data_IF_848102289040
#
_entry.id   IF_848102289040
#
_cell.length_a   1.000
_cell.length_b   1.000
_cell.length_c   1.000
_cell.angle_alpha   90.00
_cell.angle_beta   90.00
_cell.angle_gamma   90.00
#
_symmetry.space_group_name_H-M   'P 1'
#
loop_
_entity.id
_entity.type
_entity.pdbx_description
1 polymer ?
#
# COMPACT_ATOMS: atom_id res chain seq x y z
N UNK A 1 25.60 18.10 33.53
CA UNK A 1 25.94 18.41 31.98
C UNK A 1 24.90 17.82 31.48
N UNK A 2 23.07 19.09 31.00
CA UNK A 2 22.50 18.69 30.56
C UNK A 2 21.92 18.99 29.07
N UNK A 3 21.58 17.75 28.53
CA UNK A 3 21.42 18.10 26.72
C UNK A 3 20.21 19.38 26.43
N UNK A 4 20.80 19.84 26.54
CA UNK A 4 19.53 21.00 25.80
C UNK A 4 19.23 20.21 24.51
N UNK A 5 17.75 19.50 24.56
CA UNK A 5 17.17 19.32 22.89
C UNK A 5 16.44 20.30 21.97
N UNK A 6 16.97 20.93 21.17
CA UNK A 6 15.58 21.65 21.00
C UNK A 6 14.53 20.91 19.89
N UNK A 7 13.45 20.73 20.80
CA UNK A 7 12.49 20.09 20.36
C UNK A 7 11.62 20.80 18.86
N UNK A 8 11.95 21.76 18.52
CA UNK A 8 11.67 22.47 17.46
C UNK A 8 12.09 21.47 16.08
N UNK A 9 13.51 21.45 16.21
CA UNK A 9 14.27 20.62 15.22
C UNK A 9 13.86 19.03 15.23
N UNK A 10 13.32 18.64 16.16
CA UNK A 10 12.97 17.26 16.44
C UNK A 10 11.55 16.79 15.87
N UNK A 11 10.85 17.87 16.30
CA UNK A 11 9.80 18.09 15.71
C UNK A 11 9.28 17.79 13.85
N UNK A 12 10.45 19.09 13.32
CA UNK A 12 11.01 19.52 12.03
C UNK A 12 10.98 18.25 11.32
N UNK A 13 12.38 17.25 12.48
CA UNK A 13 12.78 15.89 11.72
C UNK A 13 11.33 15.19 11.00
N UNK A 14 10.78 14.63 12.64
CA UNK A 14 9.43 14.01 12.10
C UNK A 14 8.78 14.12 11.38
N UNK A 15 8.34 15.64 10.72
CA UNK A 15 7.15 15.87 9.87
C UNK A 15 8.00 15.31 8.57
N UNK A 16 9.50 15.97 8.31
CA UNK A 16 10.33 15.44 7.10
C UNK A 16 10.38 14.16 6.60
N UNK A 17 10.00 13.34 7.94
CA UNK A 17 10.24 11.52 7.23
C UNK A 17 9.04 11.08 7.25
N UNK A 18 7.79 12.02 8.19
CA UNK A 18 6.57 11.22 7.37
C UNK A 18 6.44 11.66 5.98
N UNK A 19 6.51 12.86 5.85
CA UNK A 19 6.02 13.56 3.95
C UNK A 19 7.23 12.25 2.79
N UNK A 20 8.14 11.82 3.46
CA UNK A 20 9.61 11.30 2.32
C UNK A 20 8.54 9.95 2.66
N UNK A 21 8.01 9.16 3.66
CA UNK A 21 6.93 7.93 3.43
C UNK A 21 6.11 7.92 2.48
N UNK A 22 5.11 9.20 2.73
CA UNK A 22 3.84 9.62 2.05
C UNK A 22 4.82 10.03 0.13
N UNK A 23 5.66 9.97 0.32
CA UNK A 23 6.13 10.52 -0.75
C UNK A 23 6.53 9.26 -1.50
N UNK A 24 7.08 8.08 -0.68
CA UNK A 24 7.48 6.76 -1.73
C UNK A 24 6.15 6.21 -1.90
N UNK A 25 5.33 6.46 -0.86
CA UNK A 25 4.09 5.33 -1.17
C UNK A 25 3.45 5.86 -2.43
N UNK A 26 3.49 7.36 -2.40
CA UNK A 26 2.41 8.05 -3.60
C UNK A 26 3.79 8.04 -4.88
N UNK A 27 4.78 7.54 -4.78
CA UNK A 27 5.25 7.11 -6.04
C UNK A 27 5.32 5.69 -6.69
N UNK A 28 4.98 4.96 -5.64
CA UNK A 28 4.42 3.68 -5.69
C UNK A 28 3.06 3.05 -6.19
N UNK A 29 2.01 4.06 -5.49
CA UNK A 29 0.69 4.15 -6.20
C UNK A 29 0.52 4.95 -7.58
N UNK A 30 1.11 6.07 -7.38
CA UNK A 30 0.52 6.75 -8.44
C UNK A 30 1.90 7.14 -9.79
N UNK A 31 3.05 6.44 -9.27
CA UNK A 31 3.97 6.09 -10.70
C UNK A 31 3.74 4.94 -11.46
N UNK A 32 3.22 4.29 -11.12
CA UNK A 32 2.43 2.93 -11.69
C UNK A 32 2.03 3.49 -12.98
N UNK A 33 1.92 3.65 -14.33
CA UNK A 33 1.28 3.85 -15.51
C UNK A 33 -0.15 3.27 -15.91
N UNK A 34 -0.96 4.37 -16.52
CA UNK A 34 -2.28 3.27 -16.60
C UNK A 34 -2.10 2.35 -17.33
N UNK A 35 -1.05 1.63 -17.80
CA UNK A 35 -0.76 0.65 -18.71
C UNK A 35 -0.68 -0.86 -17.43
N UNK A 36 -0.01 -0.27 -16.38
CA UNK A 36 0.52 -1.28 -15.62
C UNK A 36 -0.61 -1.91 -15.21
N UNK A 37 -1.11 -0.81 -13.86
CA UNK A 37 -2.64 -0.77 -13.22
C UNK A 37 -3.53 -1.31 -14.28
N UNK A 38 -4.08 -1.36 -15.43
CA UNK A 38 -4.76 -2.11 -15.78
C UNK A 38 -4.49 -3.47 -16.24
N UNK A 39 -3.17 -4.04 -16.67
CA UNK A 39 -2.73 -5.25 -16.15
C UNK A 39 -2.47 -6.09 -15.12
N UNK A 40 -2.62 -5.56 -13.48
CA UNK A 40 -2.34 -6.01 -12.26
C UNK A 40 -4.11 -5.64 -12.45
N UNK A 41 -5.10 -5.17 -12.95
CA UNK A 41 -6.48 -5.20 -12.20
C UNK A 41 -7.06 -6.40 -13.22
N UNK A 42 -6.60 -6.91 -14.47
CA UNK A 42 -6.66 -7.73 -15.41
C UNK A 42 -6.08 -9.03 -14.88
N UNK A 43 -4.89 -9.29 -14.23
CA UNK A 43 -4.69 -10.42 -13.18
C UNK A 43 -5.71 -10.94 -12.33
N UNK A 44 -5.60 -9.46 -11.23
CA UNK A 44 -6.58 -9.90 -10.33
C UNK A 44 -8.09 -10.24 -10.62
N UNK A 45 -8.41 -9.85 -11.75
CA UNK A 45 -9.97 -10.76 -11.94
C UNK A 45 -10.06 -11.77 -12.57
N UNK A 46 -8.69 -12.22 -13.33
CA UNK A 46 -8.18 -13.79 -13.89
C UNK A 46 -7.97 -13.96 -12.76
N UNK A 47 -7.64 -14.00 -11.61
CA UNK A 47 -7.04 -14.85 -10.31
C UNK A 47 -8.33 -15.28 -9.66
N UNK A 48 -9.69 -14.27 -9.22
CA UNK A 48 -10.80 -13.42 -8.81
C UNK A 48 -11.53 -14.69 -9.23
N UNK A 49 -11.61 -14.51 -10.49
CA UNK A 49 -12.49 -15.78 -11.29
C UNK A 49 -11.81 -17.33 -11.39
N UNK A 50 -10.74 -17.45 -11.57
CA UNK A 50 -10.47 -18.54 -11.06
C UNK A 50 -10.34 -18.77 -9.67
N UNK A 51 -10.13 -18.31 -8.72
CA UNK A 51 -10.46 -18.82 -7.46
C UNK A 51 -11.96 -19.53 -7.01
N UNK A 52 -12.69 -18.08 -7.79
CA UNK A 52 -13.97 -18.85 -7.82
C UNK A 52 -14.94 -19.53 -8.50
N UNK A 53 -14.38 -20.34 -9.92
CA UNK A 53 -14.42 -21.37 -10.47
C UNK A 53 -13.86 -23.03 -9.68
N UNK A 54 -13.11 -22.47 -8.80
CA UNK A 54 -12.54 -23.29 -7.47
C UNK A 54 -12.70 -23.51 -6.59
N UNK A 55 -13.71 -22.24 -6.19
CA UNK A 55 -14.62 -22.76 -4.81
C UNK A 55 -15.51 -23.91 -5.08
N UNK A 56 -15.12 -24.39 -4.23
CA UNK A 56 -16.19 -25.57 -3.73
C UNK A 56 -17.20 -24.86 -3.31
N UNK A 57 -18.33 -24.62 -3.31
CA UNK A 57 -19.19 -24.31 -2.45
C UNK A 57 -18.92 -25.60 -1.04
N UNK A 58 -18.32 -25.44 0.32
CA UNK A 58 -19.07 -26.48 0.69
C UNK A 58 -20.21 -26.09 1.16
N UNK A 59 -21.00 -26.45 0.69
CA UNK A 59 -22.71 -27.32 0.88
C UNK A 59 -22.65 -27.31 2.74
N UNK A 60 -23.05 -26.34 3.37
CA UNK A 60 -23.31 -25.82 4.51
C UNK A 60 -23.99 -27.12 4.78
N UNK A 61 -23.20 -28.11 5.64
CA UNK A 61 -23.56 -29.27 5.88
C UNK A 61 -25.33 -28.91 6.83
N UNK A 62 -26.35 -29.81 6.81
CA UNK A 62 -27.78 -29.55 7.25
C UNK A 62 -27.02 -29.32 8.93
#
# INVERSE_FOLDING_TARGET
MGDVINLNKKRKTKIRLKKAKKASENRIKFGRTKKEKQIEKQENERNERYLDGHKLEKKEEK
#
